data_IF_445257192384
#
_entry.id   IF_445257192384
#
_cell.length_a   1.000
_cell.length_b   1.000
_cell.length_c   1.000
_cell.angle_alpha   90.00
_cell.angle_beta   90.00
_cell.angle_gamma   90.00
#
_symmetry.space_group_name_H-M   'P 1'
#
loop_
_entity.id
_entity.type
_entity.pdbx_description
1 polymer ?
#
# COMPACT_ATOMS: atom_id res chain seq x y z
N UNK A 1 -51.41 -30.25 47.76
CA UNK A 1 -52.36 -31.26 47.18
C UNK A 1 -53.51 -29.98 46.89
N UNK A 2 -53.73 -28.66 46.27
CA UNK A 2 -55.54 -28.15 45.27
C UNK A 2 -55.11 -26.71 45.99
N UNK A 3 -54.80 -25.39 44.95
CA UNK A 3 -55.41 -24.78 43.73
C UNK A 3 -56.57 -24.05 45.03
N UNK A 4 -56.09 -22.69 44.71
CA UNK A 4 -56.92 -21.48 43.91
C UNK A 4 -57.55 -20.77 45.35
N UNK A 5 -57.91 -19.60 45.10
CA UNK A 5 -58.16 -18.58 44.23
C UNK A 5 -58.13 -17.01 44.83
N UNK A 6 -57.42 -16.45 43.22
CA UNK A 6 -57.63 -15.12 43.12
C UNK A 6 -58.53 -13.76 44.03
N UNK A 7 -58.29 -12.41 44.29
CA UNK A 7 -58.79 -11.18 44.17
C UNK A 7 -58.02 -10.53 44.11
N UNK A 8 -58.55 -9.48 43.11
CA UNK A 8 -57.81 -8.13 42.29
C UNK A 8 -58.10 -7.24 43.36
N UNK A 9 -57.39 -6.15 42.66
CA UNK A 9 -57.62 -4.73 43.26
C UNK A 9 -56.29 -4.45 44.56
N UNK A 10 -55.80 -3.13 44.45
CA UNK A 10 -55.98 -1.88 43.57
C UNK A 10 -54.81 -1.27 42.92
N UNK A 11 -54.42 -0.41 42.19
CA UNK A 11 -53.14 0.51 41.62
C UNK A 11 -53.57 1.90 42.70
N UNK A 12 -52.91 2.34 43.17
CA UNK A 12 -52.65 3.99 42.99
C UNK A 12 -51.33 4.11 42.86
N UNK A 13 -51.86 4.49 41.15
CA UNK A 13 -51.08 5.75 40.61
C UNK A 13 -50.10 6.76 41.86
N UNK A 14 -49.00 6.80 41.29
CA UNK A 14 -48.15 8.08 41.80
C UNK A 14 -47.12 8.33 40.97
N UNK A 15 -47.04 9.43 40.13
CA UNK A 15 -46.70 10.03 39.19
C UNK A 15 -45.54 10.98 39.38
N UNK A 16 -44.28 10.04 40.08
CA UNK A 16 -43.06 10.94 40.10
C UNK A 16 -42.43 11.17 39.02
N UNK A 17 -42.08 12.40 38.41
CA UNK A 17 -41.63 12.59 36.87
C UNK A 17 -40.41 12.59 37.51
N UNK A 18 -39.28 11.73 37.25
CA UNK A 18 -37.87 11.25 36.86
C UNK A 18 -37.41 12.96 35.97
N UNK A 19 -37.28 13.36 36.36
CA UNK A 19 -36.42 14.62 35.10
C UNK A 19 -35.67 13.86 34.39
N UNK A 20 -35.70 13.37 33.14
CA UNK A 20 -34.75 12.85 32.26
C UNK A 20 -33.43 13.84 31.91
N UNK A 21 -32.28 13.33 32.70
CA UNK A 21 -31.50 13.85 32.11
C UNK A 21 -31.12 13.89 30.97
N UNK A 22 -31.18 14.66 30.00
CA UNK A 22 -30.97 14.37 28.85
C UNK A 22 -29.32 14.48 28.74
N UNK A 23 -29.00 13.31 27.94
CA UNK A 23 -27.69 13.36 27.50
C UNK A 23 -27.37 14.85 26.96
N UNK A 24 -26.24 15.02 26.88
CA UNK A 24 -25.75 15.93 26.28
C UNK A 24 -25.45 16.04 24.49
N UNK A 25 -26.25 16.38 23.72
CA UNK A 25 -26.01 16.26 22.40
C UNK A 25 -23.87 16.38 22.41
N UNK A 26 -24.00 15.77 22.30
CA UNK A 26 -21.94 16.03 21.58
C UNK A 26 -21.61 15.26 20.53
N UNK A 27 -22.75 15.74 19.64
CA UNK A 27 -22.42 15.66 18.23
C UNK A 27 -21.18 17.01 17.80
N UNK A 28 -20.32 16.81 19.07
CA UNK A 28 -19.52 18.01 18.78
C UNK A 28 -17.96 17.83 17.45
N UNK A 29 -19.35 19.10 16.61
CA UNK A 29 -17.93 19.16 14.82
C UNK A 29 -16.78 18.14 15.20
N UNK A 30 -16.76 16.87 14.53
CA UNK A 30 -15.66 16.15 13.89
C UNK A 30 -15.19 17.19 13.00
N UNK A 31 -14.23 17.71 13.53
CA UNK A 31 -13.31 18.49 12.75
C UNK A 31 -12.83 17.47 11.78
N UNK A 32 -12.87 18.11 10.31
CA UNK A 32 -12.18 17.21 9.04
C UNK A 32 -10.80 17.10 9.95
N UNK A 33 -10.68 15.94 9.86
CA UNK A 33 -9.22 16.02 9.76
C UNK A 33 -8.03 16.19 9.22
N UNK A 34 -7.34 17.44 9.78
CA UNK A 34 -6.48 18.56 8.82
C UNK A 34 -5.79 17.43 7.61
N UNK A 35 -5.78 17.48 6.67
CA UNK A 35 -5.03 16.90 5.63
C UNK A 35 -3.51 16.43 5.96
N UNK A 36 -3.29 15.34 6.53
CA UNK A 36 -1.94 14.85 7.40
C UNK A 36 -1.46 14.03 5.61
N UNK A 37 -1.37 15.05 4.89
CA UNK A 37 -0.36 14.63 3.83
C UNK A 37 0.94 13.81 4.10
N UNK A 38 0.23 12.42 3.83
CA UNK A 38 1.13 11.42 4.44
C UNK A 38 2.25 11.29 3.18
N UNK A 39 3.28 11.83 3.38
CA UNK A 39 4.01 11.94 2.22
C UNK A 39 4.53 10.77 0.88
N UNK A 40 4.33 9.61 1.77
CA UNK A 40 4.49 8.40 1.17
C UNK A 40 3.60 8.43 0.15
N UNK A 41 2.34 8.61 0.54
CA UNK A 41 0.92 8.51 0.08
C UNK A 41 0.66 9.33 -1.36
N UNK A 42 1.74 10.32 -0.73
CA UNK A 42 1.02 11.71 -2.13
C UNK A 42 2.09 11.23 -3.19
N UNK A 43 3.04 10.69 -2.78
CA UNK A 43 4.29 10.60 -3.91
C UNK A 43 3.93 9.49 -4.64
N UNK A 44 3.14 7.90 -4.01
CA UNK A 44 2.42 7.10 -4.76
C UNK A 44 1.49 7.36 -5.82
N UNK A 45 1.12 8.47 -5.53
CA UNK A 45 -0.15 9.00 -6.38
C UNK A 45 0.65 9.67 -7.57
N UNK A 46 1.48 10.07 -7.33
CA UNK A 46 2.33 10.74 -8.34
C UNK A 46 3.13 9.63 -9.46
N UNK A 47 3.95 8.76 -8.68
CA UNK A 47 4.18 6.91 -9.04
C UNK A 47 2.99 6.73 -10.12
N UNK A 48 1.97 6.47 -9.61
CA UNK A 48 0.67 5.95 -10.30
C UNK A 48 0.42 6.42 -11.28
N UNK A 49 -0.20 7.87 -11.16
CA UNK A 49 -0.83 9.25 -12.17
C UNK A 49 -0.01 9.35 -12.97
N UNK A 50 1.59 9.57 -12.49
CA UNK A 50 2.31 10.41 -13.32
C UNK A 50 2.70 10.11 -14.87
N UNK A 51 2.60 9.31 -15.30
CA UNK A 51 2.89 8.65 -16.66
C UNK A 51 1.65 9.23 -17.36
N UNK A 52 0.28 9.68 -16.76
CA UNK A 52 -0.77 10.43 -17.55
C UNK A 52 -0.58 12.14 -17.60
N UNK A 53 0.30 12.33 -16.54
CA UNK A 53 0.61 13.70 -16.54
C UNK A 53 2.23 14.05 -17.12
N UNK A 54 2.40 12.75 -18.35
CA UNK A 54 4.03 13.50 -18.60
C UNK A 54 5.19 13.40 -17.55
N UNK A 55 4.87 12.86 -16.45
CA UNK A 55 5.65 12.55 -15.62
C UNK A 55 6.53 11.62 -15.49
N UNK A 56 7.80 11.15 -15.38
CA UNK A 56 8.16 10.40 -15.56
C UNK A 56 9.48 9.96 -14.52
N UNK A 57 9.37 8.95 -13.77
CA UNK A 57 10.38 8.75 -12.54
C UNK A 57 11.91 7.42 -13.10
N UNK A 58 12.75 7.84 -12.46
CA UNK A 58 14.19 7.21 -12.74
C UNK A 58 14.37 6.83 -11.36
N UNK A 59 14.27 5.60 -10.88
CA UNK A 59 14.35 5.03 -9.35
C UNK A 59 15.41 4.09 -9.59
N UNK A 60 16.71 4.41 -9.10
CA UNK A 60 17.87 3.56 -9.14
C UNK A 60 18.21 2.93 -7.28
N UNK A 61 18.32 1.59 -7.05
CA UNK A 61 18.50 1.40 -5.38
C UNK A 61 18.97 -0.11 -6.16
N UNK A 62 19.45 -0.88 -4.90
CA UNK A 62 19.40 -1.96 -4.73
C UNK A 62 18.71 -3.16 -4.75
N UNK A 63 18.76 -4.13 -4.96
CA UNK A 63 17.81 -4.99 -5.56
C UNK A 63 17.79 -5.76 -3.74
N UNK A 64 18.35 -5.69 -2.47
CA UNK A 64 18.40 -6.49 -1.67
C UNK A 64 17.67 -4.77 -0.97
N UNK A 65 17.28 -4.15 -1.09
CA UNK A 65 17.15 -2.49 0.39
C UNK A 65 15.44 -2.79 -0.83
N UNK A 66 15.55 -2.54 -2.44
CA UNK A 66 14.24 -2.89 -2.98
C UNK A 66 12.64 -3.79 -2.60
N UNK A 67 13.59 -4.96 -2.78
CA UNK A 67 12.90 -6.49 -2.20
C UNK A 67 11.99 -6.51 -1.40
N UNK A 68 13.13 -6.39 -0.23
CA UNK A 68 12.68 -6.58 0.89
C UNK A 68 11.66 -5.38 1.72
N UNK A 69 11.55 -4.54 0.81
CA UNK A 69 10.66 -2.98 1.92
C UNK A 69 9.10 -3.49 1.11
N UNK A 70 8.56 -3.10 2.00
CA UNK A 70 6.93 -3.08 2.52
C UNK A 70 6.30 -1.70 2.60
N UNK A 71 6.98 -0.52 1.85
CA UNK A 71 6.56 0.42 1.86
C UNK A 71 5.57 0.74 0.73
N UNK A 72 4.46 1.75 0.52
CA UNK A 72 3.59 1.71 -0.19
C UNK A 72 4.37 1.44 -1.81
N UNK A 73 5.70 2.92 -1.74
CA UNK A 73 6.30 3.10 -2.37
C UNK A 73 6.78 1.90 -3.23
N UNK A 74 7.49 0.84 -2.57
CA UNK A 74 8.18 0.06 -2.49
C UNK A 74 7.51 -1.19 -3.66
N UNK A 75 6.03 -1.37 -3.05
CA UNK A 75 5.08 -2.25 -3.95
C UNK A 75 4.45 -1.46 -5.09
N UNK A 76 4.27 -0.22 -5.21
CA UNK A 76 4.22 0.21 -6.48
C UNK A 76 5.46 0.28 -7.64
N UNK A 77 6.35 -0.43 -7.03
CA UNK A 77 8.04 -0.23 -7.92
C UNK A 77 8.05 -1.57 -8.29
N UNK A 78 7.51 -2.72 -7.94
CA UNK A 78 7.66 -4.05 -7.70
C UNK A 78 6.98 -4.45 -8.93
N UNK A 79 5.60 -3.42 -8.99
CA UNK A 79 4.16 -3.57 -9.83
C UNK A 79 4.92 -3.54 -11.14
N UNK A 80 5.92 -2.75 -11.59
CA UNK A 80 6.54 -2.10 -12.56
C UNK A 80 6.74 -3.54 -13.72
N UNK A 81 6.80 -3.29 -14.87
CA UNK A 81 6.94 -4.66 -15.78
C UNK A 81 8.16 -4.18 -16.70
N UNK A 82 8.88 -2.92 -16.22
CA UNK A 82 9.90 -2.49 -17.35
C UNK A 82 10.94 -1.87 -16.37
N UNK A 83 12.44 -2.38 -16.73
CA UNK A 83 13.28 -1.63 -16.18
C UNK A 83 14.86 -2.13 -16.56
N UNK A 84 15.84 -1.51 -15.70
CA UNK A 84 17.56 -2.39 -16.05
C UNK A 84 17.96 -2.82 -15.28
N UNK A 85 18.74 -4.01 -14.80
CA UNK A 85 19.27 -4.38 -14.11
C UNK A 85 20.57 -5.13 -14.27
N UNK A 86 21.04 -4.16 -13.41
CA UNK A 86 22.91 -4.56 -13.53
C UNK A 86 23.44 -5.57 -12.96
N UNK A 87 22.60 -6.56 -11.91
CA UNK A 87 22.86 -7.53 -11.66
C UNK A 87 22.44 -9.07 -12.49
N UNK A 88 22.53 -10.15 -12.20
CA UNK A 88 22.11 -11.55 -12.70
C UNK A 88 20.51 -10.84 -12.68
N UNK A 89 19.31 -11.53 -13.51
CA UNK A 89 18.15 -11.60 -13.73
C UNK A 89 17.72 -12.77 -12.24
N UNK A 90 18.38 -13.84 -12.22
CA UNK A 90 18.20 -14.95 -11.05
C UNK A 90 18.28 -14.14 -9.72
N UNK A 91 19.04 -13.35 -9.89
CA UNK A 91 19.63 -12.14 -8.14
C UNK A 91 18.69 -11.08 -7.65
N UNK A 92 17.66 -11.02 -8.56
CA UNK A 92 17.07 -9.80 -8.61
C UNK A 92 15.65 -10.42 -8.59
N UNK A 93 15.20 -9.51 -7.26
CA UNK A 93 13.59 -9.88 -6.24
C UNK A 93 12.45 -8.99 -7.26
N UNK A 94 12.85 -7.85 -7.55
CA UNK A 94 12.08 -6.63 -7.45
C UNK A 94 11.49 -6.88 -8.71
N UNK A 95 11.41 -6.73 -10.20
CA UNK A 95 10.64 -7.30 -11.02
C UNK A 95 10.87 -8.94 -11.42
N UNK A 96 9.60 -8.89 -11.99
CA UNK A 96 9.34 -10.16 -12.30
C UNK A 96 9.27 -10.18 -13.77
N UNK A 97 10.47 -11.29 -13.97
CA UNK A 97 11.03 -12.13 -15.17
C UNK A 97 10.68 -13.63 -15.50
N UNK A 98 9.96 -13.62 -16.81
CA UNK A 98 9.57 -15.11 -17.11
C UNK A 98 10.63 -15.72 -17.65
N UNK A 99 12.21 -14.93 -18.36
CA UNK A 99 12.93 -16.16 -18.70
C UNK A 99 14.13 -16.03 -17.93
N UNK A 100 14.44 -16.79 -16.84
CA UNK A 100 15.11 -16.82 -16.19
C UNK A 100 15.94 -17.54 -16.18
N UNK A 101 17.47 -17.65 -16.73
CA UNK A 101 18.17 -18.62 -17.26
C UNK A 101 19.25 -19.17 -15.46
N UNK A 102 18.87 -20.17 -14.71
CA UNK A 102 19.75 -19.92 -13.67
C UNK A 102 21.67 -20.29 -13.87
N UNK A 103 21.37 -20.95 -14.82
CA UNK A 103 23.30 -21.29 -15.45
C UNK A 103 24.13 -20.05 -15.80
N UNK A 104 23.31 -18.93 -15.90
CA UNK A 104 24.47 -18.07 -16.55
C UNK A 104 25.49 -17.24 -15.65
N UNK A 105 26.61 -16.56 -16.14
CA UNK A 105 27.69 -16.58 -15.58
C UNK A 105 27.39 -15.21 -15.14
N UNK A 106 28.42 -14.35 -14.05
CA UNK A 106 28.07 -12.76 -13.48
C UNK A 106 28.38 -11.87 -14.86
N UNK A 107 27.46 -10.81 -14.68
CA UNK A 107 27.53 -9.70 -15.52
C UNK A 107 29.04 -9.39 -15.51
N UNK A 108 29.66 -8.84 -17.13
CA UNK A 108 30.65 -8.12 -16.99
C UNK A 108 30.43 -6.51 -16.79
N UNK A 109 31.58 -6.10 -16.41
CA UNK A 109 31.22 -4.76 -16.36
C UNK A 109 30.63 -4.13 -17.48
N UNK A 110 29.47 -3.09 -17.54
CA UNK A 110 28.99 -2.29 -18.74
C UNK A 110 27.93 -3.12 -19.32
N UNK A 111 27.97 -4.48 -18.58
CA UNK A 111 26.69 -5.87 -19.69
C UNK A 111 25.14 -5.17 -18.50
N UNK A 112 24.24 -4.98 -18.86
CA UNK A 112 23.26 -4.72 -18.34
C UNK A 112 22.11 -5.73 -19.03
N UNK A 113 20.92 -6.25 -18.17
CA UNK A 113 19.61 -6.81 -18.83
C UNK A 113 18.87 -5.47 -18.95
N UNK A 114 17.96 -5.25 -20.25
CA UNK A 114 17.28 -4.63 -20.11
C UNK A 114 15.49 -5.22 -20.05
N UNK A 115 14.97 -5.34 -19.16
CA UNK A 115 13.54 -5.63 -19.15
C UNK A 115 12.27 -4.78 -19.59
N UNK A 116 11.58 -5.50 -20.11
CA UNK A 116 10.43 -5.00 -20.74
C UNK A 116 9.32 -6.30 -21.11
N UNK A 117 8.07 -5.61 -20.58
CA UNK A 117 7.18 -6.40 -20.29
C UNK A 117 7.33 -8.31 -19.82
N UNK A 118 8.52 -7.98 -18.46
CA UNK A 118 8.85 -9.38 -18.24
C UNK A 118 9.69 -10.50 -19.18
N UNK A 119 10.06 -9.87 -19.84
CA UNK A 119 11.31 -10.54 -20.99
C UNK A 119 12.01 -9.62 -20.34
N UNK A 120 13.41 -10.32 -20.12
CA UNK A 120 14.92 -9.70 -19.92
C UNK A 120 15.92 -9.83 -21.09
N UNK A 121 16.35 -8.46 -21.37
CA UNK A 121 17.57 -9.14 -22.76
C UNK A 121 18.71 -8.28 -22.37
N UNK A 122 19.79 -9.03 -22.72
CA UNK A 122 21.16 -8.36 -22.51
C UNK A 122 21.27 -7.93 -23.48
N UNK A 123 22.21 -6.07 -22.51
CA UNK A 123 22.53 -5.18 -23.39
C UNK A 123 23.63 -4.76 -23.19
N UNK A 124 24.46 -4.02 -23.79
CA UNK A 124 25.60 -3.15 -23.62
C UNK A 124 25.44 -1.44 -23.65
N UNK A 125 25.97 -1.10 -21.39
CA UNK A 125 25.74 -0.28 -21.59
C UNK A 125 26.80 0.88 -21.97
N UNK A 126 26.81 2.04 -22.12
CA UNK A 126 27.99 2.91 -22.63
C UNK A 126 28.55 3.44 -21.31
N UNK A 127 29.77 3.60 -21.32
CA UNK A 127 30.75 4.17 -20.97
C UNK A 127 30.91 5.30 -20.17
N UNK A 128 30.57 6.47 -19.29
CA UNK A 128 30.14 7.15 -18.97
C UNK A 128 31.72 8.14 -20.01
N UNK A 129 32.03 9.10 -20.24
CA UNK A 129 33.27 9.51 -20.84
C UNK A 129 33.63 10.58 -19.44
N UNK A 130 34.88 10.47 -19.44
CA UNK A 130 35.74 10.57 -17.89
C UNK A 130 35.85 12.21 -17.90
#
# INVERSE_FOLDING_TARGET
MIRGISTFLLWPNNNSRIPQRFPPSSNSYRRPRCYRSDLETDFVNLLENGPRFGIYFIIAGNTSTMGRGYSKVSDTIKKQKSGIALCKVSDQTVIDVSNKNYKEPNLLPFEAYYIRNGIAEKIKVVKPAK
#
